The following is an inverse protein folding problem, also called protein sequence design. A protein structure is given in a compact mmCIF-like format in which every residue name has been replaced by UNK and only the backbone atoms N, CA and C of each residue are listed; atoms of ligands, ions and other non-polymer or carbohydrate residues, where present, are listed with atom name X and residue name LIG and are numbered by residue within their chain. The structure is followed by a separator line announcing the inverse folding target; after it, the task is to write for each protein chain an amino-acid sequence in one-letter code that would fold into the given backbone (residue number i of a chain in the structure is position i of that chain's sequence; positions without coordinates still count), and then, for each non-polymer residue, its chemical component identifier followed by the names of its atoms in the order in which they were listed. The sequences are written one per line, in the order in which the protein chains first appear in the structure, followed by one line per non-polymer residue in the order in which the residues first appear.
data_IF_985331003289
#
_entry.id   IF_985331003289
#
_cell.length_a   1.000
_cell.length_b   1.000
_cell.length_c   1.000
_cell.angle_alpha   90.00
_cell.angle_beta   90.00
_cell.angle_gamma   90.00
#
_symmetry.space_group_name_H-M   'P 1'
#
loop_
_entity.id
_entity.type
_entity.pdbx_description
1 polymer ?
#
# COMPACT_ATOMS: atom_id res chain seq x y z
N UNK A 1 42.36 9.27 13.45
CA UNK A 1 41.56 8.20 12.86
C UNK A 1 41.11 9.08 11.70
N UNK A 2 40.62 8.43 10.73
CA UNK A 2 40.29 8.63 9.21
C UNK A 2 38.34 8.19 9.21
N UNK A 3 37.80 8.87 9.21
CA UNK A 3 36.01 8.57 9.14
C UNK A 3 35.77 9.21 7.30
N UNK A 4 35.34 8.59 6.79
CA UNK A 4 35.10 8.10 5.11
C UNK A 4 33.29 8.53 5.36
N UNK A 5 33.00 10.07 4.49
CA UNK A 5 31.74 10.32 4.24
C UNK A 5 31.70 10.65 2.30
N UNK A 6 31.17 9.82 1.83
CA UNK A 6 31.07 10.03 0.56
C UNK A 6 32.89 9.64 0.18
N UNK A 7 33.14 10.70 -0.64
CA UNK A 7 34.48 10.87 -1.18
C UNK A 7 35.50 11.80 -0.27
N UNK A 8 35.44 11.85 0.68
CA UNK A 8 36.13 12.85 2.02
C UNK A 8 36.23 12.17 2.98
N UNK A 9 37.88 12.13 3.39
CA UNK A 9 38.09 11.67 4.56
C UNK A 9 38.56 12.75 5.53
N UNK A 10 37.84 12.63 6.74
CA UNK A 10 38.02 13.39 7.63
C UNK A 10 39.41 12.92 8.89
N UNK A 11 39.89 13.71 9.28
CA UNK A 11 40.47 13.05 10.59
C UNK A 11 39.45 13.40 11.79
N UNK A 12 39.03 13.04 12.51
CA UNK A 12 38.14 12.42 13.32
C UNK A 12 38.11 11.90 14.47
N UNK A 13 37.73 12.38 15.92
CA UNK A 13 37.96 11.57 17.00
C UNK A 13 37.52 10.88 17.25
N UNK A 14 37.17 9.85 18.28
CA UNK A 14 36.36 8.80 18.76
C UNK A 14 34.51 9.47 19.20
N UNK A 15 34.95 10.07 20.04
CA UNK A 15 33.52 10.45 20.92
C UNK A 15 32.92 11.44 19.59
N UNK A 16 33.12 12.62 18.34
CA UNK A 16 32.70 13.24 17.43
C UNK A 16 32.23 12.16 16.40
N UNK A 17 32.97 10.95 16.30
CA UNK A 17 32.49 9.66 15.03
C UNK A 17 31.00 9.72 15.90
N UNK A 18 31.24 9.40 17.16
CA UNK A 18 29.90 8.62 17.85
C UNK A 18 28.53 9.82 17.87
N UNK A 19 28.61 10.89 17.84
CA UNK A 19 28.34 12.04 18.24
C UNK A 19 27.48 12.32 16.55
N UNK A 20 28.34 12.27 15.59
CA UNK A 20 28.09 12.28 13.68
C UNK A 20 26.89 11.39 13.28
N UNK A 21 27.26 9.94 13.74
CA UNK A 21 26.94 8.89 13.19
C UNK A 21 25.52 8.91 13.70
N UNK A 22 25.41 9.11 15.52
CA UNK A 22 24.01 9.65 15.48
C UNK A 22 23.28 10.56 15.08
N UNK A 23 23.72 11.84 14.12
CA UNK A 23 23.00 12.57 14.08
C UNK A 23 22.45 11.87 12.29
N UNK A 24 23.76 11.31 11.71
CA UNK A 24 23.57 10.87 10.42
C UNK A 24 22.39 9.74 10.69
N UNK A 25 22.40 8.86 11.37
CA UNK A 25 21.02 7.84 11.72
C UNK A 25 19.88 8.03 11.71
N UNK A 26 19.52 9.78 12.38
CA UNK A 26 18.37 10.14 12.39
C UNK A 26 18.01 11.68 11.32
N UNK A 27 18.97 11.58 10.18
CA UNK A 27 18.74 12.38 9.37
C UNK A 27 17.95 11.82 8.41
N UNK A 28 16.48 12.62 8.02
CA UNK A 28 15.53 12.50 6.96
C UNK A 28 15.91 12.62 5.83
N UNK A 29 17.08 12.34 4.87
CA UNK A 29 17.37 13.04 3.72
C UNK A 29 17.84 12.07 2.81
N UNK A 30 17.65 12.26 1.62
CA UNK A 30 18.27 11.35 0.46
C UNK A 30 19.91 11.20 1.26
N UNK A 31 20.30 10.86 -0.09
CA UNK A 31 21.83 10.20 0.35
C UNK A 31 23.10 11.54 0.02
N UNK A 32 22.35 12.03 -1.27
CA UNK A 32 23.28 12.82 -1.16
C UNK A 32 23.54 14.04 -0.90
N UNK A 33 22.27 14.68 -0.20
CA UNK A 33 21.61 15.65 1.01
C UNK A 33 22.22 15.57 2.21
N UNK A 34 22.26 14.12 2.80
CA UNK A 34 23.04 13.60 4.32
C UNK A 34 24.38 13.92 3.99
N UNK A 35 25.30 13.41 2.84
CA UNK A 35 26.32 13.67 2.63
C UNK A 35 27.05 14.87 2.84
N UNK A 36 26.18 15.60 1.82
CA UNK A 36 26.46 17.29 1.98
C UNK A 36 26.42 18.18 3.85
N UNK A 37 25.28 17.72 4.32
CA UNK A 37 25.03 18.24 5.45
C UNK A 37 26.36 17.47 6.22
N UNK A 38 26.58 16.13 6.15
CA UNK A 38 27.53 15.83 7.11
C UNK A 38 28.93 16.33 6.65
N UNK A 39 29.26 16.91 5.46
CA UNK A 39 30.76 16.91 5.18
C UNK A 39 30.41 18.72 5.39
N UNK A 40 29.89 19.44 6.17
CA UNK A 40 29.84 20.88 6.25
C UNK A 40 29.33 21.06 7.77
N UNK A 41 28.86 19.93 8.13
CA UNK A 41 29.31 19.71 9.74
C UNK A 41 30.52 19.38 10.59
N UNK A 42 31.30 18.74 9.58
CA UNK A 42 32.19 18.45 9.94
C UNK A 42 32.95 19.35 9.32
N UNK A 43 33.27 20.27 8.66
CA UNK A 43 33.85 21.70 8.12
C UNK A 43 33.73 22.50 9.27
N UNK A 44 32.83 22.40 9.87
CA UNK A 44 32.35 23.49 11.09
C UNK A 44 33.10 22.77 12.51
N UNK A 45 32.76 21.54 12.85
CA UNK A 45 33.82 20.85 13.75
C UNK A 45 35.27 20.98 13.23
N UNK A 46 35.61 20.99 12.25
CA UNK A 46 36.68 21.50 11.86
C UNK A 46 37.54 23.14 12.16
N UNK A 47 36.59 23.75 11.30
CA UNK A 47 37.22 25.70 11.93
C UNK A 47 36.56 25.32 13.67
N UNK A 48 35.90 25.26 14.25
CA UNK A 48 36.05 25.49 15.54
C UNK A 48 37.45 25.00 16.27
N UNK A 49 38.08 23.34 16.08
CA UNK A 49 39.40 22.93 16.37
C UNK A 49 40.16 23.91 16.52
N UNK A 50 40.66 24.61 14.90
CA UNK A 50 41.65 25.37 14.36
C UNK A 50 41.73 26.91 15.42
N UNK A 51 40.14 27.29 15.91
CA UNK A 51 40.10 28.28 16.86
C UNK A 51 40.80 27.68 17.93
N UNK A 52 40.84 26.35 18.11
CA UNK A 52 41.33 25.89 19.95
C UNK A 52 39.90 25.46 20.35
N UNK A 53 38.61 25.52 19.91
CA UNK A 53 38.09 24.77 20.74
C UNK A 53 37.96 23.49 21.56
N UNK A 54 37.72 22.49 22.55
CA UNK A 54 38.07 21.24 22.50
C UNK A 54 36.51 20.73 21.78
N UNK A 55 36.78 19.41 21.50
CA UNK A 55 35.36 18.74 20.91
C UNK A 55 33.89 18.30 21.82
N UNK A 56 34.24 18.63 22.77
CA UNK A 56 33.61 17.96 24.05
C UNK A 56 32.73 19.38 24.16
N UNK A 57 33.41 20.94 24.25
CA UNK A 57 32.57 22.26 23.99
C UNK A 57 32.01 22.18 22.72
N UNK A 58 32.47 22.14 21.41
CA UNK A 58 32.13 22.16 20.80
C UNK A 58 30.36 21.09 19.91
N UNK A 59 30.35 19.99 21.18
CA UNK A 59 29.29 19.41 21.22
C UNK A 59 28.37 19.94 21.82
N UNK A 60 28.82 20.36 22.95
CA UNK A 60 27.76 21.03 24.10
C UNK A 60 27.12 21.89 23.74
N UNK A 61 28.01 23.39 22.76
CA UNK A 61 27.10 24.42 22.39
C UNK A 61 26.59 24.11 21.25
N UNK A 62 26.90 23.00 20.15
CA UNK A 62 25.95 22.66 19.23
C UNK A 62 24.52 21.51 19.73
N UNK A 63 24.41 21.08 20.97
CA UNK A 63 22.93 20.74 21.83
C UNK A 63 23.36 18.84 21.50
N UNK A 64 22.36 18.46 22.10
CA UNK A 64 22.34 17.08 21.71
C UNK A 64 22.14 16.42 20.14
N UNK A 65 22.86 15.20 19.41
CA UNK A 65 22.54 15.21 18.64
C UNK A 65 21.27 14.47 18.39
N UNK A 66 19.99 14.46 19.00
CA UNK A 66 19.12 14.29 18.83
C UNK A 66 18.43 15.91 17.97
N UNK A 67 18.42 16.97 19.04
CA UNK A 67 17.93 18.40 18.50
C UNK A 67 18.34 18.75 17.13
N UNK A 68 19.67 18.67 17.04
CA UNK A 68 20.86 18.80 15.63
C UNK A 68 19.62 18.34 14.64
N UNK A 69 19.64 16.88 14.62
CA UNK A 69 18.94 15.66 13.89
C UNK A 69 17.91 16.36 13.45
N UNK A 70 16.82 16.98 14.82
CA UNK A 70 15.82 17.14 14.82
C UNK A 70 15.57 18.94 13.81
N UNK A 71 16.20 19.74 13.92
CA UNK A 71 16.41 21.06 13.34
C UNK A 71 17.06 20.48 12.44
N UNK A 72 18.07 20.00 11.71
CA UNK A 72 18.20 19.58 10.16
C UNK A 72 17.14 18.91 9.58
N UNK A 73 15.98 17.70 10.22
CA UNK A 73 14.78 17.53 9.69
C UNK A 73 13.57 18.45 9.10
N UNK A 74 13.41 19.75 10.39
CA UNK A 74 12.88 20.51 10.34
C UNK A 74 13.13 21.31 9.07
N UNK A 75 14.41 21.89 8.91
CA UNK A 75 15.10 22.66 7.80
C UNK A 75 14.87 22.20 6.72
N UNK A 76 14.84 21.02 6.13
CA UNK A 76 14.61 19.73 5.30
C UNK A 76 12.84 19.87 4.70
N UNK A 77 12.11 20.28 5.35
CA UNK A 77 10.65 20.28 5.50
C UNK A 77 10.23 18.77 5.58
N UNK A 78 11.28 17.72 6.09
CA UNK A 78 10.71 16.57 6.98
C UNK A 78 10.26 16.04 7.76
N UNK A 79 10.21 17.48 8.74
CA UNK A 79 9.33 17.49 10.21
C UNK A 79 7.88 16.93 9.95
N UNK A 80 7.33 17.08 8.69
CA UNK A 80 5.98 16.57 8.36
C UNK A 80 5.56 14.92 7.86
N UNK A 81 6.53 14.42 7.69
CA UNK A 81 6.63 13.26 6.95
C UNK A 81 6.21 12.02 8.01
N UNK A 82 4.91 11.44 8.17
CA UNK A 82 4.47 10.53 9.50
C UNK A 82 5.24 8.76 8.98
N UNK A 83 5.97 8.40 10.10
CA UNK A 83 6.47 6.94 9.75
C UNK A 83 5.61 6.57 8.93
N UNK A 84 5.87 5.47 8.04
CA UNK A 84 5.15 4.69 7.43
C UNK A 84 4.46 3.77 8.61
N UNK A 85 3.30 3.08 8.78
CA UNK A 85 2.87 2.54 9.71
C UNK A 85 2.83 1.09 9.36
N UNK A 86 3.56 0.59 10.46
CA UNK A 86 3.54 -1.21 10.05
C UNK A 86 2.55 -2.08 9.70
N UNK A 87 1.17 -1.28 10.52
CA UNK A 87 0.06 -1.79 9.69
C UNK A 87 -0.11 -1.86 7.99
N UNK A 88 0.70 -1.24 7.23
CA UNK A 88 1.13 -1.59 5.79
C UNK A 88 1.11 -3.24 5.57
N UNK A 89 1.52 -4.34 6.78
CA UNK A 89 2.45 -5.09 6.45
C UNK A 89 0.93 -5.94 6.40
N UNK A 90 0.14 -5.68 7.43
CA UNK A 90 -1.46 -6.14 7.52
C UNK A 90 -2.31 -6.27 5.99
N UNK A 91 -2.19 -5.33 5.66
CA UNK A 91 -2.99 -5.34 4.07
C UNK A 91 -1.96 -6.97 2.90
N UNK A 92 -0.46 -6.57 3.14
CA UNK A 92 0.33 -7.65 2.52
C UNK A 92 -0.09 -9.50 2.93
N UNK A 93 -0.62 -9.34 4.42
CA UNK A 93 -1.03 -10.81 5.07
C UNK A 93 -2.53 -10.76 4.60
N UNK A 94 -3.35 -9.22 4.55
CA UNK A 94 -4.68 -10.10 3.83
C UNK A 94 -4.64 -10.25 2.43
N UNK A 95 -3.90 -9.95 1.44
CA UNK A 95 -3.94 -9.69 0.08
C UNK A 95 -3.32 -11.17 0.03
N UNK A 96 -2.05 -11.84 0.60
CA UNK A 96 -2.09 -13.27 0.88
C UNK A 96 -3.34 -14.49 1.23
N UNK A 97 -3.63 -13.92 2.47
CA UNK A 97 -4.74 -14.82 3.08
C UNK A 97 -5.95 -14.92 1.62
N UNK A 98 -6.31 -13.57 1.48
CA UNK A 98 -7.15 -13.95 -0.08
C UNK A 98 -7.05 -14.75 -1.24
N UNK A 99 -5.63 -14.64 -1.37
CA UNK A 99 -5.46 -15.78 -2.99
C UNK A 99 -5.09 -17.17 -1.82
N UNK A 100 -4.18 -17.14 -1.24
CA UNK A 100 -4.03 -18.51 -0.49
C UNK A 100 -4.91 -19.42 -0.15
N UNK A 101 -6.05 -18.72 0.71
CA UNK A 101 -7.17 -19.35 1.20
C UNK A 101 -8.13 -20.37 0.00
N UNK A 102 -8.44 -19.60 -0.51
CA UNK A 102 -9.37 -20.00 -2.19
C UNK A 102 -8.36 -21.22 -3.10
N UNK A 103 -7.07 -20.83 -3.11
CA UNK A 103 -6.74 -21.95 -4.09
C UNK A 103 -6.31 -23.11 -2.97
N UNK A 104 -5.85 -22.62 -2.04
CA UNK A 104 -5.41 -24.49 -0.95
C UNK A 104 -7.32 -25.04 -0.61
N UNK A 105 -7.93 -24.38 -0.50
CA UNK A 105 -9.58 -25.20 -0.36
C UNK A 105 -10.18 -25.97 -1.95
N UNK A 106 -9.43 -24.95 -3.05
CA UNK A 106 -9.70 -25.89 -3.94
C UNK A 106 -8.46 -26.68 -4.65
N UNK A 107 -6.87 -27.15 -4.20
CA UNK A 107 -6.08 -28.11 -4.04
C UNK A 107 -6.47 -29.25 -2.93
N UNK A 108 -7.01 -28.91 -2.02
CA UNK A 108 -7.48 -29.80 -0.93
C UNK A 108 -9.33 -30.35 -1.37
N UNK A 109 -9.86 -29.51 -2.40
CA UNK A 109 -10.97 -30.33 -2.71
C UNK A 109 -10.65 -31.20 -4.03
N UNK A 110 -9.49 -31.26 -4.49
CA UNK A 110 -9.08 -31.79 -5.70
C UNK A 110 -8.42 -33.01 -5.13
N UNK A 111 -7.95 -32.86 -3.50
CA UNK A 111 -6.94 -33.97 -3.08
C UNK A 111 -7.90 -34.71 -2.67
N UNK A 112 -9.08 -34.20 -1.73
CA UNK A 112 -9.64 -35.20 -1.48
C UNK A 112 -11.57 -35.68 -1.98
N UNK A 113 -11.40 -34.82 -2.95
CA UNK A 113 -13.00 -34.97 -3.58
C UNK A 113 -12.75 -35.22 -5.13
N UNK A 114 -11.31 -36.03 -5.45
CA UNK A 114 -11.41 -36.53 -7.11
C UNK A 114 -12.12 -37.86 -6.76
N UNK A 115 -12.83 -38.14 -7.01
CA UNK A 115 -13.65 -39.33 -7.58
C UNK A 115 -13.41 -39.35 -9.57
N UNK A 116 -12.64 -40.07 -9.72
CA UNK A 116 -11.87 -40.29 -11.15
C UNK A 116 -12.92 -39.80 -12.30
N UNK A 117 -12.43 -38.34 -12.69
CA UNK A 117 -12.46 -37.99 -14.38
C UNK A 117 -12.03 -38.61 -15.42
N UNK A 118 -12.15 -40.30 -14.71
CA UNK A 118 -11.47 -41.11 -16.04
C UNK A 118 -12.73 -42.20 -16.43
N UNK A 119 -14.11 -41.64 -16.59
CA UNK A 119 -14.77 -42.45 -17.40
C UNK A 119 -16.34 -41.25 -17.90
N UNK A 120 -16.30 -40.42 -18.25
CA UNK A 120 -17.10 -39.71 -19.39
C UNK A 120 -16.74 -40.41 -20.86
N UNK A 121 -17.16 -40.90 -20.92
CA UNK A 121 -17.24 -41.60 -22.49
C UNK A 121 -18.35 -43.03 -21.51
N UNK A 122 -19.67 -43.27 -22.17
CA UNK A 122 -20.39 -44.45 -21.79
C UNK A 122 -21.12 -43.50 -20.30
N UNK A 123 -21.84 -42.69 -20.56
CA UNK A 123 -23.51 -42.88 -19.58
C UNK A 123 -24.48 -42.60 -20.77
N UNK A 124 -24.91 -43.98 -21.27
CA UNK A 124 -26.44 -44.18 -21.75
C UNK A 124 -26.65 -43.56 -22.93
N UNK A 125 -26.03 -44.49 -23.97
CA UNK A 125 -26.87 -44.87 -25.51
C UNK A 125 -27.83 -43.57 -26.16
N UNK A 126 -27.72 -42.66 -25.66
CA UNK A 126 -28.04 -41.53 -27.00
C UNK A 126 -27.20 -40.79 -27.72
N UNK A 127 -27.11 -41.13 -29.04
CA UNK A 127 -26.49 -41.03 -30.12
C UNK A 127 -27.51 -39.65 -30.53
N UNK A 128 -26.71 -38.63 -29.83
CA UNK A 128 -27.28 -37.66 -30.73
C UNK A 128 -26.00 -36.32 -30.36
N UNK A 129 -26.08 -35.21 -31.22
CA UNK A 129 -25.03 -34.34 -31.23
C UNK A 129 -25.17 -33.39 -30.10
N UNK A 130 -25.20 -33.59 -28.49
CA UNK A 130 -25.42 -32.64 -27.73
C UNK A 130 -23.85 -31.73 -28.05
N UNK A 131 -24.36 -30.72 -28.21
CA UNK A 131 -23.69 -29.18 -28.25
C UNK A 131 -23.37 -29.21 -26.75
N UNK A 132 -22.23 -29.35 -26.18
CA UNK A 132 -21.71 -28.64 -25.12
C UNK A 132 -20.79 -27.91 -25.11
N UNK A 133 -21.83 -26.41 -24.33
CA UNK A 133 -21.49 -25.02 -24.15
C UNK A 133 -20.63 -25.04 -23.65
N UNK A 134 -19.85 -24.62 -23.58
CA UNK A 134 -18.88 -24.27 -23.08
C UNK A 134 -19.29 -22.82 -22.20
N UNK A 135 -19.85 -22.39 -20.99
CA UNK A 135 -20.23 -21.46 -20.51
C UNK A 135 -18.44 -20.97 -20.20
N UNK A 136 -18.63 -19.71 -21.00
CA UNK A 136 -17.14 -19.02 -20.81
C UNK A 136 -17.10 -18.85 -19.04
N UNK A 137 -16.16 -19.52 -19.07
CA UNK A 137 -15.98 -19.28 -17.45
C UNK A 137 -15.28 -17.62 -17.45
N UNK A 138 -15.75 -17.12 -16.50
CA UNK A 138 -14.79 -15.63 -16.08
C UNK A 138 -13.63 -16.16 -15.40
N UNK A 139 -12.53 -15.82 -16.20
CA UNK A 139 -11.18 -16.18 -15.44
C UNK A 139 -11.35 -15.81 -14.12
N UNK A 140 -11.17 -16.73 -12.90
CA UNK A 140 -11.22 -16.32 -11.77
C UNK A 140 -10.48 -15.60 -10.84
N UNK A 141 -9.36 -15.03 -11.74
CA UNK A 141 -8.42 -14.01 -11.24
C UNK A 141 -9.61 -11.93 -10.94
N UNK A 142 -10.05 -12.19 -12.06
CA UNK A 142 -11.00 -10.98 -11.91
C UNK A 142 -11.43 -10.90 -10.95
N UNK A 143 -12.50 -11.96 -10.58
CA UNK A 143 -12.93 -12.06 -9.34
C UNK A 143 -11.94 -11.62 -7.66
N UNK A 144 -10.68 -11.43 -8.10
CA UNK A 144 -9.78 -11.22 -6.46
C UNK A 144 -9.01 -9.64 -7.16
N UNK A 145 -9.72 -9.38 -8.26
CA UNK A 145 -8.96 -7.93 -8.92
C UNK A 145 -9.60 -6.90 -8.01
N UNK A 146 -10.81 -6.93 -7.43
CA UNK A 146 -10.66 -5.76 -6.54
C UNK A 146 -9.93 -5.53 -5.30
N UNK A 147 -10.34 -6.72 -4.66
CA UNK A 147 -9.70 -7.50 -3.15
C UNK A 147 -7.48 -6.68 -3.54
N UNK A 148 -7.32 -7.39 -4.72
CA UNK A 148 -5.85 -6.99 -5.16
C UNK A 148 -5.91 -5.51 -4.63
N UNK A 149 -6.50 -4.79 -5.77
CA UNK A 149 -6.42 -3.23 -5.99
C UNK A 149 -6.48 -2.45 -4.36
N UNK A 150 -7.35 -2.58 -3.96
CA UNK A 150 -7.81 -2.40 -2.41
C UNK A 150 -6.81 -2.33 -1.77
N UNK A 151 -6.19 -3.33 -1.36
CA UNK A 151 -4.96 -4.41 -0.51
C UNK A 151 -3.74 -3.04 -1.32
N UNK A 152 -3.86 -3.13 -2.47
CA UNK A 152 -2.67 -2.31 -3.13
C UNK A 152 -2.64 -0.91 -2.33
N UNK A 153 -3.68 -0.21 -2.42
CA UNK A 153 -4.00 1.45 -2.36
C UNK A 153 -4.03 1.41 -1.03
N UNK A 154 -4.10 0.09 0.19
CA UNK A 154 -3.84 0.67 1.27
C UNK A 154 -2.80 0.60 1.50
N UNK A 155 -1.95 -0.39 1.14
CA UNK A 155 -0.43 -0.67 1.13
C UNK A 155 0.45 0.44 0.91
N UNK A 156 0.08 1.40 -0.16
CA UNK A 156 0.78 2.65 -0.40
C UNK A 156 -0.04 3.87 0.16
N UNK A 157 -1.15 3.83 0.99
CA UNK A 157 -1.79 4.96 1.54
C UNK A 157 -1.42 4.79 2.85
N UNK A 158 -0.90 4.10 3.59
CA UNK A 158 -0.31 3.69 4.90
C UNK A 158 1.68 4.01 4.59
N UNK A 159 1.70 3.99 3.58
CA UNK A 159 3.31 3.58 3.60
C UNK A 159 4.01 5.30 3.00
N UNK A 160 3.24 4.98 1.65
CA UNK A 160 3.94 6.23 0.27
C UNK A 160 3.22 7.53 0.61
N UNK A 161 2.27 7.87 1.00
CA UNK A 161 0.99 9.13 0.63
C UNK A 161 1.29 9.84 2.03
N UNK A 162 1.48 8.70 2.93
CA UNK A 162 2.12 9.74 4.61
C UNK A 162 3.33 10.29 4.60
N UNK A 163 4.48 10.09 3.66
CA UNK A 163 5.72 10.61 3.47
C UNK A 163 6.11 11.44 2.35
N UNK A 164 4.71 12.39 2.09
CA UNK A 164 4.61 13.47 0.87
C UNK A 164 3.67 13.83 0.45
N UNK A 165 3.70 14.63 -0.66
CA UNK A 165 3.01 15.81 -0.97
C UNK A 165 1.25 15.68 -1.22
N UNK A 166 0.40 15.98 -1.05
CA UNK A 166 -1.23 15.58 -1.18
C UNK A 166 -1.56 15.02 -2.47
N UNK A 167 -0.67 15.38 -3.70
CA UNK A 167 -0.42 14.48 -4.54
C UNK A 167 -0.86 13.19 -4.82
N UNK A 168 -0.02 12.67 -3.91
CA UNK A 168 0.41 11.05 -4.10
C UNK A 168 -0.98 10.12 -3.57
N UNK A 169 -1.64 10.99 -2.64
CA UNK A 169 -3.13 10.40 -2.49
C UNK A 169 -4.02 10.26 -3.75
N UNK A 170 -3.66 10.80 -4.80
CA UNK A 170 -4.35 10.60 -6.27
C UNK A 170 -4.52 9.53 -6.85
N UNK A 171 -3.20 8.29 -6.30
CA UNK A 171 -3.38 7.30 -7.12
C UNK A 171 -4.08 6.00 -6.04
N UNK A 172 -3.92 5.83 -4.99
CA UNK A 172 -4.74 5.08 -4.12
C UNK A 172 -5.89 5.33 -4.64
N UNK A 173 -6.36 6.55 -4.34
CA UNK A 173 -7.96 7.07 -5.08
C UNK A 173 -8.53 6.12 -6.00
N UNK A 174 -7.26 6.53 -7.09
CA UNK A 174 -7.77 6.05 -8.55
C UNK A 174 -7.59 4.17 -8.69
N UNK A 175 -6.88 3.56 -7.45
CA UNK A 175 -7.17 2.28 -7.71
C UNK A 175 -8.47 1.91 -7.32
N UNK A 176 -8.60 2.30 -5.81
CA UNK A 176 -9.73 1.88 -5.14
C UNK A 176 -10.86 2.18 -6.18
N UNK A 177 -11.04 3.66 -7.09
CA UNK A 177 -12.10 3.68 -8.03
C UNK A 177 -12.36 2.68 -9.16
N UNK A 178 -11.30 2.36 -9.60
CA UNK A 178 -11.05 1.48 -10.58
C UNK A 178 -11.83 -0.09 -10.48
N UNK A 179 -11.25 -0.35 -8.44
CA UNK A 179 -11.46 -1.98 -8.10
C UNK A 179 -13.37 -1.42 -7.61
N UNK A 180 -13.57 -0.51 -7.78
CA UNK A 180 -15.44 -0.32 -7.46
C UNK A 180 -16.09 -0.14 -8.90
N UNK A 181 -15.32 0.31 -10.04
CA UNK A 181 -15.73 0.20 -11.43
C UNK A 181 -16.39 -1.28 -11.73
N UNK A 182 -15.23 -1.80 -11.66
CA UNK A 182 -14.75 -3.58 -12.26
C UNK A 182 -15.84 -4.48 -11.55
N UNK A 183 -16.35 -3.84 -9.88
CA UNK A 183 -17.58 -5.00 -9.50
C UNK A 183 -18.96 -4.06 -10.08
N UNK A 184 -19.20 -3.27 -10.10
CA UNK A 184 -20.26 -2.71 -11.25
C UNK A 184 -20.71 -2.97 -11.84
N UNK A 185 -20.03 -3.01 -12.74
CA UNK A 185 -20.20 -4.01 -14.83
C UNK A 185 -19.83 -5.16 -14.16
N UNK A 186 -19.54 -5.97 -13.34
CA UNK A 186 -19.39 -7.24 -12.63
C UNK A 186 -21.23 -7.47 -12.54
N UNK A 187 -21.72 -6.57 -12.12
CA UNK A 187 -22.90 -6.50 -11.52
C UNK A 187 -23.73 -6.56 -12.15
N UNK A 188 -23.57 -5.48 -13.06
CA UNK A 188 -24.39 -5.31 -14.50
C UNK A 188 -24.90 -6.24 -15.35
N UNK A 189 -23.16 -6.99 -15.31
CA UNK A 189 -23.19 -8.19 -16.36
C UNK A 189 -24.32 -9.69 -16.01
N UNK A 190 -24.29 -9.45 -14.59
CA UNK A 190 -25.17 -10.55 -13.62
C UNK A 190 -26.02 -9.89 -13.64
N UNK A 191 -26.68 -8.98 -13.53
CA UNK A 191 -28.13 -8.24 -13.86
C UNK A 191 -29.05 -8.67 -15.47
N UNK A 192 -28.28 -8.39 -16.00
CA UNK A 192 -28.44 -8.15 -17.59
C UNK A 192 -28.55 -9.58 -18.31
N UNK A 193 -27.86 -10.55 -17.46
CA UNK A 193 -28.25 -11.99 -17.69
C UNK A 193 -29.30 -12.68 -17.24
N UNK A 194 -29.71 -11.94 -15.75
CA UNK A 194 -30.91 -12.12 -15.22
C UNK A 194 -32.03 -11.84 -15.61
N UNK A 195 -31.72 -10.69 -16.90
CA UNK A 195 -32.69 -9.56 -17.31
C UNK A 195 -32.53 -10.44 -18.88
N UNK A 196 -32.33 -11.08 -19.17
CA UNK A 196 -32.23 -11.11 -20.89
C UNK A 196 -33.60 -12.16 -21.21
N UNK A 197 -33.64 -12.52 -22.93
CA UNK A 197 -34.70 -12.42 -23.74
C UNK A 197 -35.06 -14.20 -23.06
N UNK A 198 -34.23 -15.43 -22.75
CA UNK A 198 -34.03 -17.14 -22.09
C UNK A 198 -34.19 -16.93 -20.28
N UNK A 199 -34.17 -15.49 -19.78
CA UNK A 199 -34.15 -15.66 -18.10
C UNK A 199 -35.23 -16.75 -17.98
N UNK A 200 -35.14 -17.69 -17.41
CA UNK A 200 -37.04 -18.61 -16.71
C UNK A 200 -37.55 -17.39 -15.79
N UNK A 201 -39.16 -17.35 -16.61
CA UNK A 201 -39.65 -16.66 -16.58
C UNK A 201 -40.42 -16.72 -14.50
N UNK A 202 -38.94 -17.60 -13.99
CA UNK A 202 -39.77 -17.12 -12.87
C UNK A 202 -38.85 -16.23 -11.61
N UNK A 203 -38.26 -15.21 -12.72
CA UNK A 203 -37.04 -14.53 -12.05
C UNK A 203 -37.77 -13.27 -11.60
N UNK A 204 -38.83 -12.64 -12.80
CA UNK A 204 -39.40 -11.66 -12.56
C UNK A 204 -40.22 -11.60 -11.06
N UNK A 205 -40.69 -12.49 -10.66
CA UNK A 205 -41.49 -12.78 -9.07
C UNK A 205 -40.52 -13.17 -8.07
N UNK A 206 -39.28 -13.30 -8.17
CA UNK A 206 -38.38 -12.98 -7.09
C UNK A 206 -38.53 -11.87 -5.89
N UNK A 207 -39.21 -12.12 -5.08
CA UNK A 207 -39.11 -10.93 -3.88
C UNK A 207 -37.37 -10.45 -3.85
N UNK A 208 -37.75 -8.98 -3.72
CA UNK A 208 -36.49 -8.07 -3.29
C UNK A 208 -35.85 -8.85 -2.76
N UNK A 209 -36.08 -9.69 -1.09
CA UNK A 209 -35.12 -10.16 -0.51
C UNK A 209 -34.38 -11.71 -0.81
N UNK A 210 -34.44 -12.47 -2.14
CA UNK A 210 -33.77 -13.16 -2.32
C UNK A 210 -32.68 -12.97 -3.35
N UNK A 211 -33.01 -11.56 -4.14
CA UNK A 211 -32.04 -10.52 -4.47
C UNK A 211 -31.16 -9.95 -3.67
N UNK A 212 -31.56 -9.40 -2.30
CA UNK A 212 -30.59 -9.34 -1.11
C UNK A 212 -29.75 -10.31 -0.60
N UNK A 213 -30.41 -11.69 -0.71
CA UNK A 213 -29.67 -12.78 0.10
C UNK A 213 -28.76 -13.60 -1.14
N UNK A 214 -28.99 -13.29 -2.25
CA UNK A 214 -28.17 -13.90 -3.77
C UNK A 214 -26.97 -12.42 -4.04
N UNK A 215 -26.68 -11.81 -3.51
CA UNK A 215 -25.73 -10.42 -4.04
C UNK A 215 -25.57 -10.02 -2.65
N UNK A 216 -26.12 -10.03 -1.38
CA UNK A 216 -25.08 -10.07 -0.35
C UNK A 216 -23.88 -9.89 -0.18
N UNK A 217 -23.28 -11.71 -0.07
CA UNK A 217 -22.24 -12.67 -0.61
C UNK A 217 -21.41 -11.82 -1.10
N UNK A 218 -21.97 -11.43 -2.61
CA UNK A 218 -21.20 -11.08 -3.43
C UNK A 218 -20.50 -9.55 -3.31
N UNK A 219 -20.95 -8.85 -2.73
CA UNK A 219 -20.71 -7.81 -1.61
C UNK A 219 -19.50 -8.07 -0.68
N UNK A 220 -19.62 -9.37 -0.23
CA UNK A 220 -18.33 -9.70 0.96
C UNK A 220 -17.18 -9.76 0.04
N UNK A 221 -17.48 -11.08 -0.86
CA UNK A 221 -16.58 -11.53 -1.61
C UNK A 221 -15.65 -10.70 -2.53
N UNK A 222 -16.42 -10.06 -2.96
CA UNK A 222 -15.72 -9.32 -3.84
C UNK A 222 -14.45 -8.24 -3.60
N UNK A 223 -15.02 -7.82 -2.21
CA UNK A 223 -13.68 -7.12 -1.58
C UNK A 223 -13.73 -5.71 -1.94
N UNK A 224 -15.30 -5.38 -2.54
CA UNK A 224 -15.59 -4.10 -2.95
C UNK A 224 -16.06 -2.77 -1.59
N UNK A 225 -16.29 -3.32 -0.77
CA UNK A 225 -16.54 -2.92 0.93
C UNK A 225 -14.66 -2.47 1.36
N UNK A 226 -14.24 -3.38 1.43
CA UNK A 226 -12.51 -2.65 1.41
C UNK A 226 -12.03 -1.72 0.51
N UNK A 227 -12.37 -1.98 -0.89
CA UNK A 227 -12.43 -0.58 -1.76
C UNK A 227 -13.04 0.41 -0.84
N UNK A 228 -14.13 0.58 -0.69
CA UNK A 228 -14.90 1.58 0.08
C UNK A 228 -14.25 2.02 0.95
N UNK A 229 -14.09 1.66 1.83
CA UNK A 229 -13.54 1.65 3.56
C UNK A 229 -11.98 2.38 3.11
N UNK A 230 -10.92 2.23 2.39
CA UNK A 230 -9.80 2.53 1.65
C UNK A 230 -10.00 3.73 1.19
N UNK A 231 -10.76 3.95 0.00
CA UNK A 231 -11.41 5.22 -0.61
C UNK A 231 -11.80 6.28 0.29
N UNK A 232 -12.45 5.89 1.43
CA UNK A 232 -13.09 7.13 2.22
C UNK A 232 -11.87 7.29 3.48
N UNK A 233 -11.11 6.22 3.25
CA UNK A 233 -9.73 6.82 4.54
C UNK A 233 -8.62 7.82 3.54
N UNK A 234 -8.81 7.69 2.12
CA UNK A 234 -8.00 8.07 1.25
C UNK A 234 -8.32 9.39 0.85
N UNK A 235 -9.23 9.77 0.90
CA UNK A 235 -9.93 11.24 0.85
C UNK A 235 -9.59 12.14 1.53
N UNK A 236 -10.22 10.80 2.65
CA UNK A 236 -10.00 11.72 4.22
C UNK A 236 -8.83 12.25 4.27
N UNK A 237 -7.40 11.48 4.04
CA UNK A 237 -6.08 11.55 3.97
C UNK A 237 -5.54 12.37 3.32
N UNK A 238 -6.13 12.89 1.95
CA UNK A 238 -5.99 13.81 0.83
C UNK A 238 -6.46 15.24 0.94
N UNK A 239 -8.01 15.33 1.70
CA UNK A 239 -8.24 16.29 2.43
C UNK A 239 -7.57 17.16 3.47
N UNK A 240 -7.16 15.70 4.38
CA UNK A 240 -5.84 16.56 5.39
C UNK A 240 -5.13 17.18 5.28
N UNK A 241 -4.11 16.58 4.06
CA UNK A 241 -3.15 16.98 3.78
C UNK A 241 -2.97 17.80 2.53
N UNK A 242 -4.05 18.55 1.62
CA UNK A 242 -4.49 19.92 1.43
C UNK A 242 -4.57 20.68 2.39
N UNK A 243 -5.17 20.29 3.18
CA UNK A 243 -5.51 21.52 4.05
C UNK A 243 -4.28 22.07 5.02
N UNK A 244 -3.45 21.22 5.33
CA UNK A 244 -2.05 21.36 6.28
C UNK A 244 -1.35 22.00 4.94
N UNK A 245 -1.36 21.92 3.54
CA UNK A 245 -0.61 22.84 2.39
C UNK A 245 -1.21 24.52 2.01
N UNK A 246 -2.27 24.73 2.38
CA UNK A 246 -3.36 25.65 2.27
C UNK A 246 -3.34 26.84 3.74
N UNK A 247 -3.07 26.23 4.69
CA UNK A 247 -2.15 26.81 6.27
C UNK A 247 -1.14 27.81 5.86
N UNK A 248 -0.77 28.76 5.62
CA UNK A 248 -0.12 29.79 5.34
C UNK A 248 1.32 29.98 6.44
N UNK A 249 1.08 29.55 7.66
CA UNK A 249 2.17 29.21 8.48
C UNK A 249 3.31 28.42 8.73
N UNK A 250 3.81 27.73 7.46
CA UNK A 250 4.42 26.92 7.73
C UNK A 250 5.43 27.29 6.48
N UNK A 251 5.61 28.65 6.04
CA UNK A 251 6.57 29.38 5.65
C UNK A 251 7.86 30.46 6.25
N UNK A 252 7.52 29.86 7.64
CA UNK A 252 8.95 30.81 8.39
C UNK A 252 9.76 29.85 8.69
#
# INVERSE_FOLDING_TARGET
MKWKIGRTTLDVLPPVKRYMNAIERRLHADRQTRVRMMTELAGDFQSRREAGQRDEEIMAELGTPEEVAAQFNEALGSAGARPASRWRWAFVVLAVLVFLLPLAAQAFARLWWAPEAASIGIIGGADGPTAIFVAASTPAFVEFLPWLLACLAGFLLLGWCRRGPAARCRLPIALCALGLVLWLLRLAVLLGLLAGPGAPQATVLLPLWTLVLQYLPTLFSSGAWLCLAVLVLAVREHRRARHAADTPEAKN
#
